data_IF_266870606998
#
_entry.id   IF_266870606998
#
_cell.length_a   1.000
_cell.length_b   1.000
_cell.length_c   1.000
_cell.angle_alpha   90.00
_cell.angle_beta   90.00
_cell.angle_gamma   90.00
#
_symmetry.space_group_name_H-M   'P 1'
#
loop_
_entity.id
_entity.type
_entity.pdbx_description
1 polymer ?
#
# COMPACT_ATOMS: atom_id res chain seq x y z
N UNK A 1 -30.28 -24.14 5.57
CA UNK A 1 -29.88 -22.79 5.19
C UNK A 1 -29.28 -22.50 3.84
N UNK A 2 -29.52 -22.17 2.95
CA UNK A 2 -28.02 -20.98 1.74
C UNK A 2 -26.95 -20.92 2.90
N UNK A 3 -26.05 -21.12 2.68
CA UNK A 3 -25.04 -20.34 3.07
C UNK A 3 -24.82 -18.71 2.92
N UNK A 4 -23.81 -18.21 4.13
CA UNK A 4 -23.83 -17.15 4.76
C UNK A 4 -23.40 -15.86 3.08
N UNK A 5 -24.37 -14.55 2.92
CA UNK A 5 -24.22 -13.93 1.88
C UNK A 5 -22.61 -13.46 2.03
N UNK A 6 -21.46 -13.40 1.49
CA UNK A 6 -20.35 -12.50 1.53
C UNK A 6 -20.29 -10.95 0.91
N UNK A 7 -20.41 -10.34 1.86
CA UNK A 7 -20.35 -8.81 1.12
C UNK A 7 -19.51 -8.48 1.19
N UNK A 8 -18.96 -7.78 -0.45
CA UNK A 8 -17.37 -7.74 -0.80
C UNK A 8 -17.85 -6.09 -0.96
N UNK A 9 -16.49 -4.82 -0.74
CA UNK A 9 -16.79 -3.62 -1.33
C UNK A 9 -15.04 -3.53 -2.10
N UNK A 10 -15.32 -3.18 -2.88
CA UNK A 10 -13.82 -2.77 -4.29
C UNK A 10 -13.83 -1.18 -4.10
N UNK A 11 -12.38 -1.13 -4.36
CA UNK A 11 -12.18 0.54 -4.11
C UNK A 11 -11.03 0.36 -5.15
N UNK A 12 -11.31 1.04 -6.29
CA UNK A 12 -10.15 1.53 -7.12
C UNK A 12 -10.96 2.75 -8.20
N UNK A 13 -9.89 3.29 -8.18
CA UNK A 13 -10.21 4.61 -9.44
C UNK A 13 -10.21 4.25 -10.65
N UNK A 14 -10.00 3.23 -11.70
CA UNK A 14 -9.93 2.94 -12.79
C UNK A 14 -11.34 2.04 -13.84
N UNK A 15 -12.08 2.22 -13.92
CA UNK A 15 -13.67 1.41 -14.26
C UNK A 15 -13.48 0.67 -14.74
N UNK A 16 -12.49 0.60 -15.80
CA UNK A 16 -11.92 -1.25 -16.62
C UNK A 16 -11.50 -1.78 -15.38
N UNK A 17 -11.17 -1.55 -14.11
CA UNK A 17 -10.52 -2.83 -12.94
C UNK A 17 -11.55 -2.89 -12.18
N UNK A 18 -12.46 -1.96 -11.89
CA UNK A 18 -13.96 -2.24 -11.17
C UNK A 18 -14.39 -2.95 -11.70
N UNK A 19 -14.90 -2.69 -12.88
CA UNK A 19 -15.24 -4.05 -13.69
C UNK A 19 -14.63 -5.45 -13.63
N UNK A 20 -13.73 -5.63 -13.94
CA UNK A 20 -12.78 -6.53 -14.19
C UNK A 20 -13.14 -7.40 -12.82
N UNK A 21 -12.72 -6.79 -11.35
CA UNK A 21 -12.74 -7.10 -9.91
C UNK A 21 -13.93 -7.48 -9.80
N UNK A 22 -15.24 -6.83 -9.95
CA UNK A 22 -16.76 -7.12 -10.03
C UNK A 22 -17.16 -8.43 -10.74
N UNK A 23 -16.13 -8.52 -12.13
CA UNK A 23 -16.89 -10.03 -12.99
C UNK A 23 -16.15 -10.83 -12.25
N UNK A 24 -14.73 -10.82 -11.91
CA UNK A 24 -13.77 -12.00 -11.36
C UNK A 24 -14.15 -12.73 -9.70
N UNK A 25 -15.18 -11.68 -8.90
CA UNK A 25 -15.67 -11.99 -7.54
C UNK A 25 -16.69 -12.22 -7.47
N UNK A 26 -17.73 -11.76 -8.63
CA UNK A 26 -19.19 -12.58 -9.26
C UNK A 26 -19.26 -13.60 -8.94
N UNK A 27 -18.16 -14.34 -9.91
CA UNK A 27 -18.11 -15.95 -10.14
C UNK A 27 -18.00 -16.74 -8.70
N UNK A 28 -17.60 -15.99 -7.85
CA UNK A 28 -17.18 -17.02 -6.49
C UNK A 28 -18.70 -17.21 -5.97
N UNK A 29 -19.04 -18.43 -5.52
CA UNK A 29 -20.51 -19.01 -5.28
C UNK A 29 -20.57 -17.91 -3.04
N UNK A 30 -22.07 -17.22 -3.60
CA UNK A 30 -22.06 -17.10 -2.14
C UNK A 30 -21.49 -15.50 -1.65
N UNK A 31 -20.78 -14.96 -2.76
CA UNK A 31 -19.64 -13.54 -2.87
C UNK A 31 -21.05 -12.61 -3.59
N UNK A 32 -21.43 -11.19 -2.94
CA UNK A 32 -21.73 -9.83 -3.60
C UNK A 32 -20.96 -8.70 -3.14
N UNK A 33 -21.43 -8.13 -4.20
CA UNK A 33 -20.11 -6.71 -4.41
C UNK A 33 -21.66 -5.89 -3.67
N UNK A 34 -20.89 -5.67 -2.38
CA UNK A 34 -22.03 -4.14 -2.00
C UNK A 34 -21.55 -3.09 -2.08
N UNK A 35 -20.25 -3.05 -2.22
CA UNK A 35 -20.26 -1.37 -2.94
C UNK A 35 -18.90 -1.19 -4.21
N UNK A 36 -18.82 -0.47 -4.92
CA UNK A 36 -17.68 -0.16 -5.77
C UNK A 36 -17.26 1.47 -5.70
N UNK A 37 -16.01 1.56 -4.93
CA UNK A 37 -15.63 3.12 -5.10
C UNK A 37 -14.50 3.45 -5.52
N UNK A 38 -14.79 4.34 -5.90
CA UNK A 38 -13.47 5.59 -7.14
C UNK A 38 -12.56 6.08 -6.15
N UNK A 39 -12.96 5.90 -4.93
CA UNK A 39 -11.79 6.93 -3.84
C UNK A 39 -11.61 6.37 -2.63
N UNK A 40 -10.96 6.81 -1.77
CA UNK A 40 -10.58 6.52 -0.32
C UNK A 40 -11.78 6.97 0.79
N UNK A 41 -12.59 8.56 -0.20
CA UNK A 41 -13.50 8.84 0.38
C UNK A 41 -14.86 7.80 0.17
N UNK A 42 -15.36 7.33 -0.72
CA UNK A 42 -15.89 7.06 -1.31
C UNK A 42 -16.32 6.01 -0.12
N UNK A 43 -14.95 4.63 -0.13
CA UNK A 43 -14.77 3.58 0.73
C UNK A 43 -14.90 3.67 1.67
N UNK A 44 -14.41 4.96 2.45
CA UNK A 44 -15.18 5.33 4.33
C UNK A 44 -16.49 5.71 4.43
N UNK A 45 -17.13 6.43 3.23
CA UNK A 45 -18.69 6.46 3.47
C UNK A 45 -19.24 5.14 3.21
N UNK A 46 -19.35 4.28 2.12
CA UNK A 46 -19.20 2.69 1.96
C UNK A 46 -18.95 2.02 3.60
N UNK A 47 -17.98 2.40 4.19
CA UNK A 47 -18.10 1.74 5.28
C UNK A 47 -18.51 1.55 6.33
N UNK A 48 -18.81 3.25 6.51
CA UNK A 48 -19.83 3.88 7.99
C UNK A 48 -21.08 3.09 7.40
N UNK A 49 -22.01 3.18 6.31
CA UNK A 49 -22.87 2.63 6.09
C UNK A 49 -22.85 1.09 6.24
N UNK A 50 -22.17 0.24 5.98
CA UNK A 50 -22.27 -1.34 5.89
C UNK A 50 -21.11 -1.95 6.81
N UNK A 51 -21.07 -3.22 6.84
CA UNK A 51 -19.87 -4.03 7.41
C UNK A 51 -19.56 -5.26 6.06
N UNK A 52 -18.57 -4.79 5.26
CA UNK A 52 -18.41 -5.94 4.52
C UNK A 52 -17.75 -7.23 5.23
N UNK A 53 -17.38 -8.05 4.96
CA UNK A 53 -16.79 -9.21 4.88
C UNK A 53 -15.47 -9.25 4.74
N UNK A 54 -15.10 -8.60 3.13
CA UNK A 54 -13.59 -8.38 2.42
C UNK A 54 -13.72 -7.15 1.76
N UNK A 55 -12.73 -6.42 1.91
CA UNK A 55 -12.08 -5.24 1.04
C UNK A 55 -11.19 -5.43 0.06
N UNK A 56 -11.21 -5.04 -0.96
CA UNK A 56 -10.70 -5.08 -1.94
C UNK A 56 -10.27 -3.79 -2.87
N UNK A 57 -9.00 -3.51 -2.28
CA UNK A 57 -8.51 -2.06 -2.54
C UNK A 57 -7.70 -1.78 -3.28
N UNK A 58 -7.22 -0.96 -4.21
CA UNK A 58 -5.60 -0.12 -4.96
C UNK A 58 -5.59 0.28 -3.95
N UNK A 59 -4.29 0.51 -4.22
CA UNK A 59 -3.02 1.10 -2.68
C UNK A 59 -3.07 2.34 -3.14
N UNK A 60 -3.13 2.81 -4.87
CA UNK A 60 -2.75 4.29 -5.39
C UNK A 60 -4.02 4.82 -6.38
N UNK A 61 -5.23 5.83 -5.73
CA UNK A 61 -6.26 5.65 -5.81
C UNK A 61 -6.34 8.07 -6.21
N UNK A 62 -6.76 8.21 -7.62
CA UNK A 62 -5.70 9.41 -7.94
C UNK A 62 -5.85 10.74 -7.14
N UNK A 63 -4.72 11.14 -7.30
CA UNK A 63 -4.21 12.16 -5.81
C UNK A 63 -4.72 13.46 -5.89
N UNK A 64 -5.80 13.89 -7.06
CA UNK A 64 -6.44 14.97 -6.23
C UNK A 64 -6.95 15.54 -4.67
N UNK A 65 -7.30 14.08 -4.18
CA UNK A 65 -7.65 14.34 -2.96
C UNK A 65 -6.58 14.08 -2.26
N UNK A 66 -6.15 14.68 -1.37
CA UNK A 66 -5.17 14.46 0.05
C UNK A 66 -5.22 13.96 0.97
N UNK A 67 -5.03 12.52 1.26
CA UNK A 67 -5.24 12.49 2.73
C UNK A 67 -5.98 10.88 2.67
N UNK A 68 -6.35 10.44 0.95
CA UNK A 68 -7.08 8.98 1.32
C UNK A 68 -6.55 7.72 0.67
N UNK A 69 -5.29 7.94 0.56
CA UNK A 69 -4.54 6.80 -0.49
C UNK A 69 -3.07 5.92 0.30
N UNK A 70 -2.52 5.42 -0.41
CA UNK A 70 -1.48 4.66 -0.05
C UNK A 70 -1.20 3.57 1.63
N UNK A 71 -0.11 4.01 2.20
CA UNK A 71 -0.19 3.89 3.19
C UNK A 71 -1.00 4.16 4.51
N UNK A 72 -1.70 5.40 4.22
CA UNK A 72 -2.69 6.33 4.86
C UNK A 72 -3.77 5.19 4.90
N UNK A 73 -3.88 5.06 4.29
CA UNK A 73 -5.54 4.14 3.68
C UNK A 73 -5.49 3.00 4.01
N UNK A 74 -4.26 1.91 4.13
CA UNK A 74 -4.08 1.04 4.66
C UNK A 74 -4.46 1.08 6.44
N UNK A 75 -3.83 1.83 7.09
CA UNK A 75 -3.39 2.07 8.33
C UNK A 75 -4.90 2.89 8.85
N UNK A 76 -5.62 3.46 8.08
CA UNK A 76 -7.10 3.88 8.51
C UNK A 76 -7.79 3.26 8.53
N UNK A 77 -7.90 2.25 7.57
CA UNK A 77 -8.90 0.78 6.77
C UNK A 77 -8.82 0.22 8.18
N UNK A 78 -7.01 -0.89 8.55
CA UNK A 78 -6.64 -0.91 9.89
C UNK A 78 -7.75 -0.64 11.10
N UNK A 79 -7.83 0.58 11.68
CA UNK A 79 -7.76 1.27 12.50
C UNK A 79 -9.37 0.84 12.66
N UNK A 80 -10.16 1.00 11.56
CA UNK A 80 -11.65 1.45 11.67
C UNK A 80 -12.04 -0.31 11.60
N UNK A 81 -11.52 -1.36 11.06
CA UNK A 81 -11.80 -2.12 10.40
C UNK A 81 -11.09 -3.16 10.91
N UNK A 82 -10.46 -3.32 12.49
CA UNK A 82 -9.40 -4.47 12.84
C UNK A 82 -9.57 -6.33 11.99
N UNK A 83 -10.79 -5.92 11.58
CA UNK A 83 -11.23 -7.98 11.29
C UNK A 83 -11.71 -8.03 10.38
N UNK A 84 -11.72 -7.05 9.55
CA UNK A 84 -12.00 -7.55 7.74
C UNK A 84 -10.80 -7.46 7.71
N UNK A 85 -10.56 -8.43 6.66
CA UNK A 85 -9.70 -9.01 5.79
C UNK A 85 -9.95 -7.97 4.47
N UNK A 86 -8.29 -7.22 4.20
CA UNK A 86 -8.31 -6.25 2.87
C UNK A 86 -6.97 -7.20 2.48
N UNK A 87 -7.89 -7.36 1.07
CA UNK A 87 -7.09 -7.43 0.02
C UNK A 87 -6.54 -6.25 -0.87
N UNK A 88 -4.83 -6.39 -0.98
CA UNK A 88 -4.51 -4.85 -1.34
C UNK A 88 -4.07 -5.50 -3.19
N UNK A 89 -5.08 -4.66 -4.05
CA UNK A 89 -5.00 -4.92 -5.68
C UNK A 89 -4.14 -3.91 -6.56
N UNK A 90 -2.55 -3.92 -6.45
CA UNK A 90 -2.00 -3.01 -7.09
C UNK A 90 -1.31 -3.07 -8.23
N UNK A 91 -0.85 -2.46 -8.87
CA UNK A 91 0.33 -2.25 -9.82
C UNK A 91 2.05 -2.41 -9.06
N UNK A 92 2.06 -2.09 -8.11
CA UNK A 92 3.41 -1.27 -7.08
C UNK A 92 4.09 -2.52 -7.06
N UNK A 93 5.42 -1.90 -8.04
CA UNK A 93 7.02 -2.85 -8.30
C UNK A 93 7.53 -2.74 -7.24
N UNK A 94 7.97 -1.66 -6.21
CA UNK A 94 8.38 -1.74 -5.20
C UNK A 94 8.68 -2.77 -4.23
N UNK A 95 9.54 -3.51 -4.23
CA UNK A 95 9.44 -4.42 -2.77
C UNK A 95 9.50 -4.13 -1.62
N UNK A 96 10.15 -3.13 -1.24
CA UNK A 96 10.44 -2.15 0.49
C UNK A 96 9.17 -1.62 0.67
N UNK A 97 8.84 -1.45 -0.43
CA UNK A 97 6.89 -0.74 -0.10
C UNK A 97 5.80 -2.34 0.18
N UNK A 98 6.10 -3.10 -0.72
CA UNK A 98 4.85 -4.20 -0.45
C UNK A 98 4.79 -4.91 0.82
N UNK A 99 6.11 -4.78 1.20
CA UNK A 99 6.87 -5.84 2.71
C UNK A 99 5.95 -4.60 3.69
N UNK A 100 6.32 -3.30 3.44
CA UNK A 100 5.46 -2.23 4.64
C UNK A 100 3.85 -2.66 4.32
N UNK A 101 3.00 -2.93 3.28
CA UNK A 101 1.92 -2.92 3.07
C UNK A 101 1.51 -4.30 3.72
N UNK A 102 2.32 -5.56 3.66
CA UNK A 102 1.97 -6.80 4.52
C UNK A 102 2.02 -6.54 5.96
N UNK A 103 3.51 -5.68 6.45
CA UNK A 103 3.99 -5.58 8.10
C UNK A 103 2.51 -4.81 8.28
N UNK A 104 1.42 -3.86 7.60
CA UNK A 104 0.87 -3.27 8.48
C UNK A 104 -0.61 -4.03 8.73
N UNK A 105 -0.75 -5.46 8.33
CA UNK A 105 -1.49 -6.63 8.28
C UNK A 105 -2.94 -7.10 7.01
N UNK A 106 -2.64 -6.45 6.49
CA UNK A 106 -3.19 -6.53 5.30
C UNK A 106 -3.32 -8.42 4.87
N UNK A 107 -4.28 -8.96 4.49
CA UNK A 107 -4.66 -10.35 4.33
C UNK A 107 -3.96 -11.03 2.89
N UNK A 108 -3.85 -9.95 1.50
CA UNK A 108 -2.58 -10.40 0.70
C UNK A 108 -2.98 -8.86 0.07
N UNK A 109 -1.56 -9.24 -0.70
CA UNK A 109 -1.42 -8.40 -1.77
C UNK A 109 -1.12 -9.03 -3.41
N UNK A 110 -1.91 -8.45 -3.93
CA UNK A 110 -2.01 -8.97 -5.47
C UNK A 110 -1.88 -7.98 -6.70
N UNK A 111 -1.18 -8.47 -7.45
CA UNK A 111 -1.10 -7.56 -8.84
C UNK A 111 -1.86 -7.60 -9.62
N UNK A 112 -1.76 -6.22 -9.93
CA UNK A 112 -3.20 -5.99 -11.24
C UNK A 112 -3.06 -6.47 -12.65
N UNK A 113 -1.46 -6.95 -13.16
CA UNK A 113 -1.20 -7.42 -13.74
C UNK A 113 -1.04 -8.96 -14.24
N UNK A 114 -1.54 -9.79 -13.01
CA UNK A 114 -1.52 -11.20 -12.65
C UNK A 114 -3.25 -11.23 -13.27
N UNK A 115 -2.89 -13.27 -13.57
CA UNK A 115 -4.49 -13.75 -13.92
C UNK A 115 -5.38 -13.33 -13.29
N UNK A 116 -6.74 -13.27 -13.73
CA UNK A 116 -7.83 -12.53 -12.48
C UNK A 116 -8.34 -13.59 -11.46
N UNK A 117 -7.96 -15.18 -12.29
CA UNK A 117 -8.01 -16.53 -11.18
C UNK A 117 -7.31 -16.58 -10.17
N UNK A 118 -5.67 -15.39 -10.31
CA UNK A 118 -5.18 -15.45 -8.78
C UNK A 118 -5.46 -14.33 -7.82
N UNK A 119 -6.43 -13.60 -8.21
CA UNK A 119 -6.95 -12.33 -7.42
C UNK A 119 -8.63 -13.34 -7.01
N UNK A 120 -9.28 -14.06 -7.45
CA UNK A 120 -10.16 -14.89 -7.64
C UNK A 120 -10.19 -16.00 -6.04
N UNK A 121 -8.58 -16.84 -6.33
CA UNK A 121 -8.62 -17.26 -5.39
C UNK A 121 -7.95 -16.72 -4.34
N UNK A 122 -6.98 -15.90 -4.23
CA UNK A 122 -6.65 -15.20 -3.03
C UNK A 122 -7.60 -14.38 -2.11
N UNK A 123 -8.89 -14.29 -2.88
CA UNK A 123 -10.02 -13.36 -1.88
C UNK A 123 -11.14 -14.61 -1.33
N UNK A 124 -10.86 -16.03 -1.88
CA UNK A 124 -11.37 -17.19 -1.03
C UNK A 124 -10.63 -17.46 0.53
N UNK A 125 -9.39 -17.39 0.04
CA UNK A 125 -8.38 -17.42 1.11
C UNK A 125 -7.91 -16.67 2.04
N UNK A 126 -8.41 -15.53 1.98
CA UNK A 126 -8.62 -14.62 3.22
C UNK A 126 -10.16 -14.20 3.57
N UNK A 127 -10.72 -14.47 2.76
CA UNK A 127 -12.23 -15.08 3.62
C UNK A 127 -12.63 -16.14 4.56
N UNK A 128 -11.55 -16.99 4.17
CA UNK A 128 -11.33 -18.16 5.01
C UNK A 128 -10.71 -18.29 5.85
N UNK A 129 -9.53 -17.13 5.93
CA UNK A 129 -8.88 -17.26 7.14
C UNK A 129 -7.39 -17.91 6.73
N UNK A 130 -6.97 -17.93 5.59
CA UNK A 130 -6.18 -19.08 5.29
C UNK A 130 -4.03 -18.41 5.88
N UNK A 131 -4.63 -17.20 6.57
CA UNK A 131 -3.13 -16.47 6.51
C UNK A 131 -2.83 -15.16 5.79
N UNK A 132 -1.84 -14.56 5.19
CA UNK A 132 -0.83 -13.59 4.96
C UNK A 132 -0.89 -14.06 3.70
N UNK A 133 -1.26 -13.78 2.44
CA UNK A 133 -1.23 -14.38 0.93
C UNK A 133 -0.39 -13.33 0.37
N UNK A 134 0.34 -13.68 -0.79
CA UNK A 134 1.29 -12.75 -1.67
C UNK A 134 0.65 -13.58 -3.59
N UNK A 135 0.25 -12.63 -4.55
CA UNK A 135 0.69 -13.53 -5.59
C UNK A 135 2.17 -13.98 -6.23
N UNK A 136 2.31 -14.66 -7.39
CA UNK A 136 3.11 -15.19 -7.33
C UNK A 136 4.37 -13.93 -7.97
N UNK A 137 3.49 -13.05 -8.45
CA UNK A 137 4.42 -11.71 -9.20
C UNK A 137 4.95 -10.60 -8.13
N UNK A 138 4.03 -10.55 -6.90
CA UNK A 138 4.15 -9.65 -5.74
C UNK A 138 5.44 -10.71 -4.86
N UNK A 139 5.21 -11.74 -4.99
CA UNK A 139 6.41 -12.72 -3.88
C UNK A 139 7.75 -12.68 -4.60
N UNK A 140 7.77 -12.87 -6.42
CA UNK A 140 9.05 -12.71 -6.64
C UNK A 140 9.34 -11.20 -6.77
N UNK A 141 8.69 -10.01 -6.74
CA UNK A 141 9.46 -9.06 -6.73
C UNK A 141 9.58 -8.62 -5.30
N UNK A 142 9.40 -8.66 -4.18
CA UNK A 142 9.72 -8.70 -2.90
C UNK A 142 10.54 -9.67 -2.36
N UNK A 143 10.88 -11.13 -2.63
CA UNK A 143 12.31 -11.82 -3.00
C UNK A 143 13.04 -11.00 -3.70
N UNK A 144 13.07 -10.53 -4.35
CA UNK A 144 13.92 -9.98 -5.54
C UNK A 144 14.62 -8.59 -5.04
N UNK A 145 13.79 -7.89 -3.89
CA UNK A 145 14.39 -6.87 -3.04
C UNK A 145 15.08 -7.38 -1.98
N UNK A 146 14.71 -8.13 -1.45
CA UNK A 146 15.31 -9.10 -0.18
C UNK A 146 17.01 -9.60 -0.54
N UNK A 147 17.04 -9.85 -1.80
CA UNK A 147 18.07 -10.36 -2.49
C UNK A 147 18.82 -9.05 -3.15
N UNK A 148 18.77 -8.37 -3.57
CA UNK A 148 19.50 -6.72 -3.00
C UNK A 148 19.59 -6.88 -1.78
N UNK A 149 18.71 -6.72 -0.93
CA UNK A 149 19.11 -6.37 0.44
C UNK A 149 19.65 -7.75 1.35
N UNK A 150 20.65 -8.75 0.71
CA UNK A 150 21.59 -9.63 1.51
C UNK A 150 22.34 -8.25 2.02
N UNK A 151 22.59 -7.02 2.07
CA UNK A 151 22.79 -6.53 3.44
C UNK A 151 21.38 -5.39 3.65
N UNK A 152 20.84 -6.45 4.66
CA UNK A 152 19.93 -5.79 6.03
C UNK A 152 19.20 -4.79 5.20
N UNK A 153 17.76 -4.78 5.55
CA UNK A 153 16.80 -3.74 5.75
C UNK A 153 16.96 -3.05 6.79
N UNK A 154 18.25 -2.28 6.74
CA UNK A 154 19.02 -1.80 7.94
C UNK A 154 17.92 -0.51 7.81
N UNK A 155 17.15 0.08 9.20
CA UNK A 155 16.80 1.37 9.56
C UNK A 155 17.51 2.25 9.07
N UNK A 156 16.89 3.48 8.55
CA UNK A 156 17.07 4.78 8.74
C UNK A 156 17.98 5.19 9.60
N UNK A 157 19.82 5.75 9.75
CA UNK A 157 20.49 6.19 10.40
C UNK A 157 19.49 7.38 10.97
N UNK A 158 20.26 7.79 12.04
CA UNK A 158 19.91 9.41 12.40
C UNK A 158 19.93 10.12 12.04
N UNK A 159 20.99 10.51 10.87
CA UNK A 159 21.24 11.16 10.48
C UNK A 159 20.67 11.21 8.80
N UNK A 160 20.12 10.16 8.51
CA UNK A 160 19.35 9.99 6.95
C UNK A 160 18.10 10.62 7.31
N UNK A 161 16.91 9.94 8.66
CA UNK A 161 16.02 10.64 9.44
C UNK A 161 15.77 12.13 9.30
N UNK A 162 17.14 12.66 9.73
CA UNK A 162 17.44 13.79 10.08
C UNK A 162 17.28 15.11 8.46
N UNK A 163 17.82 14.61 7.68
CA UNK A 163 17.71 14.94 5.83
C UNK A 163 16.58 14.66 5.17
N UNK A 164 15.64 13.29 5.88
CA UNK A 164 14.57 13.09 5.18
C UNK A 164 13.45 13.74 5.67
N UNK A 165 13.58 14.00 7.35
CA UNK A 165 12.40 15.27 7.85
C UNK A 165 12.23 16.49 7.00
N UNK A 166 14.38 17.15 6.90
CA UNK A 166 14.03 18.39 6.25
C UNK A 166 13.44 18.84 5.62
N UNK A 167 14.10 17.47 4.29
CA UNK A 167 13.49 17.73 3.35
C UNK A 167 12.04 17.32 2.70
N UNK A 168 11.03 16.77 3.64
CA UNK A 168 10.13 16.92 3.69
C UNK A 168 9.22 17.85 4.04
N UNK A 169 10.08 18.29 4.84
CA UNK A 169 9.07 19.94 5.60
C UNK A 169 9.28 21.09 4.29
N UNK A 170 9.85 20.54 3.14
CA UNK A 170 10.48 21.78 2.25
C UNK A 170 11.65 22.38 1.93
N UNK A 171 12.83 22.21 2.68
CA UNK A 171 13.75 22.47 2.88
C UNK A 171 14.97 22.30 1.62
N UNK A 172 15.40 23.01 0.61
CA UNK A 172 16.38 22.66 -0.15
C UNK A 172 17.53 22.02 0.25
N UNK A 173 18.40 20.94 -0.61
CA UNK A 173 19.66 20.33 0.32
C UNK A 173 20.89 21.30 0.54
N UNK A 174 20.96 22.62 0.11
CA UNK A 174 21.54 23.82 0.13
C UNK A 174 21.03 24.35 1.70
N UNK A 175 20.22 24.39 1.74
CA UNK A 175 19.62 25.06 3.52
C UNK A 175 19.75 23.96 4.64
N UNK A 176 20.13 22.24 4.16
CA UNK A 176 20.10 21.36 4.92
C UNK A 176 21.80 21.07 5.33
N UNK A 177 22.13 21.53 4.14
CA UNK A 177 23.51 21.51 4.31
C UNK A 177 24.27 22.73 5.45
N UNK A 178 23.69 23.73 5.28
CA UNK A 178 23.86 24.69 6.12
C UNK A 178 23.48 24.89 7.50
N UNK A 179 22.21 24.37 7.69
CA UNK A 179 21.60 23.97 9.28
C UNK A 179 22.63 22.59 9.68
N UNK A 180 23.44 21.83 9.14
CA UNK A 180 23.55 20.55 9.58
C UNK A 180 25.04 20.57 9.66
N UNK A 181 25.83 22.15 9.05
CA UNK A 181 27.76 22.07 9.17
C UNK A 181 28.05 20.89 7.77
N UNK A 182 27.10 20.48 6.91
CA UNK A 182 27.38 19.24 6.34
C UNK A 182 27.82 19.71 4.49
N UNK A 183 28.72 19.27 4.31
CA UNK A 183 28.66 19.62 2.70
C UNK A 183 27.02 19.10 1.96
N UNK A 184 27.22 19.88 0.78
CA UNK A 184 26.01 19.58 -0.04
C UNK A 184 26.10 18.06 -0.72
N UNK A 185 27.33 17.77 -0.65
CA UNK A 185 27.29 16.37 -1.20
C UNK A 185 27.35 15.42 -0.25
N UNK A 186 27.28 15.65 0.94
CA UNK A 186 27.12 14.69 2.18
C UNK A 186 25.64 14.61 2.35
N UNK A 187 25.03 15.79 2.34
CA UNK A 187 23.54 15.80 2.37
C UNK A 187 22.86 14.93 1.14
N UNK A 188 23.59 15.28 -0.04
CA UNK A 188 22.63 14.58 -1.44
C UNK A 188 23.05 12.80 -1.18
N UNK A 189 24.03 12.49 -0.69
CA UNK A 189 24.76 10.79 -0.47
C UNK A 189 23.32 10.61 0.44
N UNK A 190 23.48 11.18 1.93
CA UNK A 190 22.77 11.34 2.72
C UNK A 190 20.71 10.26 2.59
N UNK A 191 20.51 11.52 1.53
CA UNK A 191 18.95 11.47 0.79
C UNK A 191 19.19 10.37 -0.18
N UNK A 192 20.38 10.05 -0.49
CA UNK A 192 19.97 9.00 -2.24
C UNK A 192 20.62 7.46 -1.14
N UNK A 193 20.94 7.58 0.27
CA UNK A 193 21.08 6.34 0.92
C UNK A 193 19.57 5.79 1.42
N UNK A 194 19.22 7.00 2.12
CA UNK A 194 17.74 6.86 2.57
C UNK A 194 16.51 6.54 1.36
N UNK A 195 16.72 7.08 0.26
CA UNK A 195 15.73 6.64 -0.93
C UNK A 195 16.18 5.33 -1.60
N UNK A 196 17.23 4.73 -1.67
CA UNK A 196 17.81 3.61 -1.35
C UNK A 196 17.24 2.68 -0.38
N UNK A 197 17.48 2.41 0.51
CA UNK A 197 16.79 2.00 1.84
C UNK A 197 15.59 1.68 2.46
N UNK A 198 14.85 2.86 1.65
CA UNK A 198 13.13 2.73 1.45
C UNK A 198 13.01 2.40 -0.26
N UNK A 199 13.70 2.20 -0.64
CA UNK A 199 13.42 1.10 -2.41
C UNK A 199 12.78 2.58 -3.14
N UNK A 200 12.92 3.94 -2.54
CA UNK A 200 12.02 4.93 -2.80
C UNK A 200 13.07 5.60 -4.32
N UNK A 201 12.34 5.71 -5.25
CA UNK A 201 13.02 6.52 -6.43
C UNK A 201 12.55 7.92 -7.12
N UNK A 202 11.30 8.50 -6.39
CA UNK A 202 11.30 10.07 -6.32
C UNK A 202 10.98 10.55 -4.95
N UNK A 203 11.01 11.91 -5.34
CA UNK A 203 11.84 12.64 -4.23
C UNK A 203 10.00 12.84 -3.36
N UNK A 204 9.09 12.93 -4.73
CA UNK A 204 7.62 12.95 -3.88
C UNK A 204 7.33 11.49 -3.10
N UNK A 205 8.06 10.61 -3.64
CA UNK A 205 7.63 9.37 -2.74
C UNK A 205 8.22 9.47 -1.34
N UNK A 206 9.26 10.23 -1.57
CA UNK A 206 10.04 10.54 -0.15
C UNK A 206 9.55 11.13 0.82
N UNK A 207 8.92 12.33 0.18
CA UNK A 207 8.02 13.27 0.89
C UNK A 207 6.99 12.52 1.81
N UNK A 208 6.01 11.75 0.39
CA UNK A 208 5.04 11.20 1.29
C UNK A 208 5.44 9.84 2.49
N UNK A 209 6.52 9.34 1.96
CA UNK A 209 6.97 8.69 3.36
C UNK A 209 7.07 9.32 4.44
N UNK A 210 7.83 10.21 4.44
CA UNK A 210 8.26 11.40 6.05
C UNK A 210 6.71 11.53 6.68
N UNK A 211 6.24 11.85 5.83
CA UNK A 211 4.54 12.41 5.94
C UNK A 211 3.94 11.45 6.74
N UNK A 212 3.86 10.21 6.58
CA UNK A 212 3.09 9.16 6.89
C UNK A 212 3.71 8.42 8.28
N UNK A 213 4.83 8.37 7.70
CA UNK A 213 6.04 8.27 9.32
C UNK A 213 5.81 8.90 10.14
N UNK A 214 5.75 10.32 11.09
CA UNK A 214 5.33 11.49 11.28
C UNK A 214 6.63 12.18 11.40
N UNK A 215 7.80 11.64 10.22
CA UNK A 215 8.91 12.83 9.89
C UNK A 215 8.96 14.17 9.44
N UNK A 216 7.82 14.42 8.99
CA UNK A 216 6.95 15.38 8.55
C UNK A 216 5.60 16.30 8.69
#
# INVERSE_FOLDING_TARGET
MPPPIISVVIADDHPVIQLAVKATLSEIPNVRISAICSSGKELFAALQAQQPDLIVTDFTMERSQVNDDGLRLIHRLRQSRPHTPIVVFTMLTNGGLLTRIKEMGVEAIVGKNEEPGILRQICVDAITGTGQRLSPGIAARMSSAGALVNGTASPLSPREIEVVRMFATGSKLTEIAGYLHRSLATIATQKRSAMRKLNITSNADLVTYARDNGLA
#
